data_IF_862925788673
#
_entry.id   IF_862925788673
#
_cell.length_a   1.000
_cell.length_b   1.000
_cell.length_c   1.000
_cell.angle_alpha   90.00
_cell.angle_beta   90.00
_cell.angle_gamma   90.00
#
_symmetry.space_group_name_H-M   'P 1'
#
loop_
_entity.id
_entity.type
_entity.pdbx_description
1 polymer ?
#
# COMPACT_ATOMS: atom_id res chain seq x y z
N UNK A 1 -22.15 29.60 -2.97
CA UNK A 1 -21.34 28.40 -2.19
C UNK A 1 -21.51 28.24 -1.30
N UNK A 2 -22.24 26.82 -1.35
CA UNK A 2 -23.15 26.55 -0.29
C UNK A 2 -23.05 25.84 1.07
N UNK A 3 -23.74 25.91 1.99
CA UNK A 3 -23.76 25.88 3.45
C UNK A 3 -23.70 24.02 3.61
N UNK A 4 -24.28 23.21 2.31
CA UNK A 4 -23.55 21.97 2.12
C UNK A 4 -22.45 21.64 2.02
N UNK A 5 -21.72 22.10 0.99
CA UNK A 5 -20.32 22.81 1.00
C UNK A 5 -19.27 22.71 2.42
N UNK A 6 -19.62 23.21 3.31
CA UNK A 6 -19.04 23.66 4.62
C UNK A 6 -19.00 22.50 5.47
N UNK A 7 -20.17 22.14 5.35
CA UNK A 7 -20.77 21.06 6.05
C UNK A 7 -19.66 19.59 5.81
N UNK A 8 -19.85 19.25 4.65
CA UNK A 8 -19.15 18.11 4.29
C UNK A 8 -17.30 18.44 4.19
N UNK A 9 -17.21 19.57 4.13
CA UNK A 9 -15.63 20.05 4.40
C UNK A 9 -15.32 19.92 5.80
N UNK A 10 -16.43 20.36 6.10
CA UNK A 10 -16.03 19.97 7.95
C UNK A 10 -16.01 18.37 8.49
N UNK A 11 -16.85 17.61 7.96
CA UNK A 11 -16.67 16.28 8.53
C UNK A 11 -15.60 15.43 7.96
N UNK A 12 -15.77 15.92 6.37
CA UNK A 12 -13.75 15.31 6.01
C UNK A 12 -13.14 15.70 6.78
N UNK A 13 -12.86 16.87 7.46
CA UNK A 13 -12.06 17.45 8.45
C UNK A 13 -11.49 16.54 10.13
N UNK A 14 -12.94 16.65 10.14
CA UNK A 14 -12.96 15.90 11.31
C UNK A 14 -12.52 14.36 11.44
N UNK A 15 -12.96 13.52 9.95
CA UNK A 15 -12.38 11.90 9.77
C UNK A 15 -10.89 11.92 9.62
N UNK A 16 -10.33 13.45 8.80
CA UNK A 16 -9.02 13.71 8.52
C UNK A 16 -7.97 13.60 9.99
N UNK A 17 -8.42 14.63 10.98
CA UNK A 17 -8.35 14.40 12.62
C UNK A 17 -8.21 13.56 13.57
N UNK A 18 -9.64 12.58 13.37
CA UNK A 18 -9.36 11.15 13.58
C UNK A 18 -8.44 9.84 13.22
N UNK A 19 -8.32 9.85 11.60
CA UNK A 19 -7.47 9.44 11.17
C UNK A 19 -5.99 9.71 11.53
N UNK A 20 -5.83 11.34 11.77
CA UNK A 20 -4.13 11.62 12.32
C UNK A 20 -3.96 10.99 13.79
N UNK A 21 -4.76 11.06 14.75
CA UNK A 21 -5.01 10.67 15.54
C UNK A 21 -4.91 9.02 16.16
N UNK A 22 -5.61 8.44 15.03
CA UNK A 22 -5.50 6.26 14.88
C UNK A 22 -4.21 6.44 14.15
N UNK A 23 -3.35 7.30 13.20
CA UNK A 23 -2.12 6.89 12.81
C UNK A 23 -1.03 7.14 14.01
N UNK A 24 -1.27 7.90 15.08
CA UNK A 24 -0.15 8.29 16.17
C UNK A 24 -0.46 7.54 16.99
N UNK A 25 -1.49 6.44 17.67
CA UNK A 25 -1.56 5.89 17.93
C UNK A 25 -1.03 4.24 17.53
N UNK A 26 -0.73 3.93 16.44
CA UNK A 26 -0.02 2.92 15.57
C UNK A 26 0.26 2.83 14.53
N UNK A 27 1.59 2.91 14.10
CA UNK A 27 2.57 2.65 12.72
C UNK A 27 1.84 1.51 12.22
N UNK A 28 1.97 0.37 13.44
CA UNK A 28 1.84 -0.93 13.43
C UNK A 28 0.51 -1.70 12.39
N UNK A 29 -0.73 -0.62 12.81
CA UNK A 29 -1.97 -0.70 12.19
C UNK A 29 -1.86 -0.60 10.59
N UNK A 30 -1.50 0.67 10.66
CA UNK A 30 -1.14 0.97 9.09
C UNK A 30 -0.23 -0.58 8.14
N UNK A 31 0.61 -1.14 8.92
CA UNK A 31 1.45 -1.95 8.03
C UNK A 31 0.01 -3.24 7.80
N UNK A 32 -0.82 -3.72 9.24
CA UNK A 32 -1.46 -4.64 8.91
C UNK A 32 -2.51 -4.43 7.60
N UNK A 33 -3.08 -3.36 7.66
CA UNK A 33 -4.44 -2.54 6.43
C UNK A 33 -3.64 -2.94 5.68
N UNK A 34 -2.05 -2.44 5.01
CA UNK A 34 -1.18 -2.56 3.58
C UNK A 34 -1.11 -4.08 3.59
N UNK A 35 -0.53 -5.24 4.65
CA UNK A 35 -0.40 -6.52 4.29
C UNK A 35 -1.63 -6.88 3.83
N UNK A 36 -2.92 -6.76 4.40
CA UNK A 36 -4.31 -6.93 3.86
C UNK A 36 -4.69 -7.20 2.46
N UNK A 37 -4.27 -5.28 2.66
CA UNK A 37 -4.67 -4.85 1.04
C UNK A 37 -3.87 -5.68 0.02
N UNK A 38 -2.02 -6.10 0.44
CA UNK A 38 -1.53 -6.91 -0.57
C UNK A 38 -1.88 -8.24 -0.88
N UNK A 39 -2.50 -8.51 0.32
CA UNK A 39 -3.32 -10.43 0.07
C UNK A 39 -4.22 -9.81 -0.71
N UNK A 40 -4.84 -9.23 -0.62
CA UNK A 40 -6.05 -8.93 -1.23
C UNK A 40 -5.91 -8.73 -2.59
N UNK A 41 -5.00 -8.14 -3.55
CA UNK A 41 -4.81 -8.00 -4.60
C UNK A 41 -4.14 -9.08 -4.89
N UNK A 42 -3.48 -9.70 -4.26
CA UNK A 42 -2.95 -11.47 -4.85
C UNK A 42 -3.72 -12.45 -5.03
N UNK A 43 -5.26 -12.61 -4.24
CA UNK A 43 -5.91 -13.11 -4.38
C UNK A 43 -7.19 -12.70 -5.61
N UNK A 44 -7.02 -11.69 -5.35
CA UNK A 44 -7.84 -11.05 -6.87
C UNK A 44 -7.36 -11.36 -8.36
N UNK A 45 -6.07 -11.03 -8.30
CA UNK A 45 -4.98 -11.40 -8.87
C UNK A 45 -4.97 -12.80 -9.39
N UNK A 46 -5.10 -13.74 -8.66
CA UNK A 46 -5.01 -15.01 -8.81
C UNK A 46 -6.13 -15.61 -8.90
N UNK A 47 -7.09 -15.15 -8.99
CA UNK A 47 -8.45 -15.52 -9.55
C UNK A 47 -8.86 -15.24 -10.93
N UNK A 48 -8.59 -13.96 -10.84
CA UNK A 48 -8.35 -13.37 -12.59
C UNK A 48 -7.33 -14.10 -13.35
N UNK A 49 -6.15 -15.05 -13.14
CA UNK A 49 -5.26 -15.73 -13.56
C UNK A 49 -6.47 -17.29 -13.92
N UNK A 50 -7.09 -17.90 -13.07
CA UNK A 50 -7.54 -19.18 -13.02
C UNK A 50 -8.56 -18.83 -14.34
N UNK A 51 -9.20 -17.56 -13.98
CA UNK A 51 -10.33 -17.80 -14.89
C UNK A 51 -9.82 -17.45 -16.70
N UNK A 52 -9.07 -18.83 -17.12
CA UNK A 52 -8.25 -18.39 -18.20
C UNK A 52 -9.56 -18.69 -19.78
N UNK A 53 -10.81 -18.64 -19.24
CA UNK A 53 -11.66 -19.13 -20.03
C UNK A 53 -11.80 -17.47 -21.41
N UNK A 54 -11.56 -16.59 -20.93
CA UNK A 54 -11.50 -15.44 -21.59
C UNK A 54 -9.73 -15.01 -21.84
N UNK A 55 -8.70 -15.90 -22.08
CA UNK A 55 -7.74 -15.83 -22.58
C UNK A 55 -7.21 -15.04 -23.68
N UNK A 56 -8.38 -15.46 -24.49
CA UNK A 56 -8.22 -15.41 -26.17
C UNK A 56 -8.01 -13.81 -27.02
N UNK A 57 -8.96 -12.55 -25.85
CA UNK A 57 -9.46 -11.66 -26.44
C UNK A 57 -8.38 -10.58 -25.75
N UNK A 58 -7.50 -10.44 -24.63
CA UNK A 58 -6.68 -9.36 -24.04
C UNK A 58 -5.45 -9.73 -23.52
N UNK A 59 -4.18 -10.25 -24.09
CA UNK A 59 -2.93 -11.31 -23.57
C UNK A 59 -2.58 -9.76 -22.57
N UNK A 60 -2.59 -9.08 -22.79
CA UNK A 60 -1.94 -7.38 -22.03
C UNK A 60 -2.93 -7.72 -20.59
N UNK A 61 -4.07 -8.00 -20.18
CA UNK A 61 -4.74 -8.08 -18.85
C UNK A 61 -4.02 -9.10 -18.17
N UNK A 62 -3.68 -10.01 -18.61
CA UNK A 62 -3.15 -11.81 -18.05
C UNK A 62 -1.64 -10.82 -17.69
N UNK A 63 -0.98 -10.20 -18.47
CA UNK A 63 0.39 -9.61 -17.95
C UNK A 63 0.03 -8.63 -16.82
N UNK A 64 -1.00 -7.54 -16.89
CA UNK A 64 -0.74 -6.88 -15.63
C UNK A 64 -1.38 -7.65 -14.63
N UNK A 65 -2.27 -8.68 -14.51
CA UNK A 65 -2.27 -9.59 -13.12
C UNK A 65 -1.22 -9.99 -12.88
N UNK A 66 -0.57 -10.82 -13.32
CA UNK A 66 0.61 -11.43 -12.92
C UNK A 66 1.82 -10.65 -12.38
N UNK A 67 1.66 -9.08 -13.00
CA UNK A 67 2.52 -8.12 -11.93
C UNK A 67 2.18 -7.80 -10.98
N UNK A 68 0.77 -7.25 -11.00
CA UNK A 68 -0.49 -7.15 -9.72
C UNK A 68 0.18 -8.33 -8.37
N UNK A 69 -0.05 -9.40 -9.03
CA UNK A 69 0.04 -10.92 -8.19
C UNK A 69 1.16 -10.63 -7.68
N UNK A 70 2.73 -10.43 -8.31
CA UNK A 70 4.00 -10.24 -7.79
C UNK A 70 4.03 -8.86 -7.03
N UNK A 71 3.50 -7.54 -7.02
CA UNK A 71 3.37 -6.52 -6.56
C UNK A 71 3.25 -6.87 -5.35
N UNK A 72 1.63 -6.81 -5.45
CA UNK A 72 1.07 -7.59 -4.26
C UNK A 72 1.58 -8.71 -3.34
N UNK A 73 2.42 -9.66 -3.59
CA UNK A 73 3.26 -10.45 -2.86
C UNK A 73 4.40 -9.69 -2.17
N UNK A 74 5.27 -8.95 -3.15
CA UNK A 74 6.14 -8.10 -2.57
C UNK A 74 5.76 -6.88 -1.47
N UNK A 75 4.53 -6.37 -1.35
CA UNK A 75 3.97 -5.71 -0.68
C UNK A 75 3.54 -6.68 0.68
N UNK A 76 2.99 -7.72 0.74
CA UNK A 76 3.13 -8.95 1.99
C UNK A 76 3.94 -9.17 2.29
N UNK A 77 5.54 -9.11 1.72
CA UNK A 77 7.00 -9.38 1.95
C UNK A 77 7.15 -7.98 3.19
N UNK A 78 7.29 -6.95 2.13
CA UNK A 78 7.33 -5.94 2.75
C UNK A 78 6.78 -5.79 4.10
N UNK A 79 5.58 -5.71 4.61
CA UNK A 79 4.74 -5.70 5.68
C UNK A 79 4.82 -6.81 6.44
N UNK A 80 5.33 -7.87 6.02
CA UNK A 80 5.28 -8.93 7.24
C UNK A 80 6.10 -8.84 8.16
N UNK A 81 5.21 -8.32 9.78
CA UNK A 81 5.85 -8.02 10.99
C UNK A 81 5.85 -9.74 11.24
N UNK A 82 7.17 -9.94 12.25
CA UNK A 82 7.01 -11.23 12.83
C UNK A 82 5.93 -11.63 14.15
N UNK A 83 5.01 -10.65 14.42
CA UNK A 83 4.02 -10.31 15.22
C UNK A 83 2.70 -11.17 14.57
N UNK A 84 2.65 -11.17 12.83
CA UNK A 84 1.66 -11.98 12.31
C UNK A 84 1.95 -13.40 11.89
N UNK A 85 3.04 -13.87 11.36
CA UNK A 85 3.33 -14.93 11.15
C UNK A 85 5.01 -15.62 11.29
N UNK A 86 5.22 -15.90 12.68
CA UNK A 86 5.97 -16.33 13.36
C UNK A 86 6.66 -17.02 12.80
N UNK A 87 5.99 -18.49 11.80
CA UNK A 87 6.09 -19.65 11.03
C UNK A 87 7.01 -19.24 9.85
N UNK A 88 6.54 -17.96 9.59
CA UNK A 88 6.89 -17.92 7.88
C UNK A 88 8.24 -16.67 7.95
N UNK A 89 8.38 -15.91 9.21
CA UNK A 89 9.06 -14.89 9.54
C UNK A 89 10.74 -15.48 8.66
N UNK A 90 10.90 -16.67 9.55
CA UNK A 90 12.39 -17.29 9.33
C UNK A 90 12.85 -17.71 7.55
N UNK A 91 12.06 -17.86 6.73
CA UNK A 91 11.47 -18.02 5.47
C UNK A 91 11.62 -16.74 4.52
N UNK A 92 11.23 -15.60 5.39
CA UNK A 92 10.91 -14.56 4.55
C UNK A 92 12.00 -13.54 4.84
N UNK A 93 12.81 -13.63 6.28
CA UNK A 93 14.25 -12.68 6.24
C UNK A 93 15.22 -12.68 5.63
N UNK A 94 15.54 -14.14 4.27
CA UNK A 94 16.11 -13.74 3.13
C UNK A 94 15.67 -12.87 2.50
N UNK A 95 14.59 -13.15 2.07
CA UNK A 95 13.43 -12.22 1.01
C UNK A 95 13.46 -10.79 1.22
N UNK A 96 13.16 -10.57 2.56
CA UNK A 96 13.49 -8.79 3.16
C UNK A 96 14.71 -8.60 2.86
N UNK A 97 15.77 -9.18 3.18
CA UNK A 97 17.61 -8.59 3.25
C UNK A 97 17.79 -8.36 1.90
N UNK A 98 17.07 -9.71 0.80
CA UNK A 98 17.65 -9.19 -0.77
C UNK A 98 16.77 -8.21 -1.35
N UNK A 99 15.33 -8.21 -1.03
CA UNK A 99 14.73 -6.72 -1.37
C UNK A 99 15.11 -5.22 -0.81
N UNK A 100 15.66 -5.13 0.26
CA UNK A 100 16.23 -4.49 1.29
C UNK A 100 17.54 -4.12 0.50
N UNK A 101 18.82 -4.55 -0.23
CA UNK A 101 19.77 -4.66 -1.21
C UNK A 101 19.45 -4.13 -2.32
N UNK A 102 18.32 -4.59 -2.93
CA UNK A 102 17.86 -4.27 -4.45
C UNK A 102 17.01 -2.89 -4.74
N UNK A 103 15.86 -2.91 -3.63
CA UNK A 103 15.11 -1.92 -3.95
C UNK A 103 15.24 -1.33 -2.43
N UNK A 104 16.24 0.05 -1.95
CA UNK A 104 16.69 0.71 -1.02
C UNK A 104 15.15 1.84 -0.69
N UNK A 105 14.40 2.08 -2.12
CA UNK A 105 13.64 2.67 -1.91
C UNK A 105 12.17 2.21 -1.54
N UNK A 106 12.07 0.78 -1.62
CA UNK A 106 10.77 0.10 -1.04
C UNK A 106 10.86 -0.14 0.52
N UNK A 107 12.31 0.31 0.90
CA UNK A 107 12.23 0.26 2.64
C UNK A 107 12.31 1.53 3.18
N UNK A 108 12.08 3.02 2.27
CA UNK A 108 11.78 3.71 2.77
C UNK A 108 10.19 4.31 2.67
N UNK A 109 9.90 4.50 3.77
CA UNK A 109 8.54 5.05 4.36
C UNK A 109 7.77 5.73 3.03
N UNK A 110 8.41 6.50 2.04
CA UNK A 110 7.72 6.91 1.45
C UNK A 110 7.65 6.47 -0.18
N UNK A 111 8.98 4.87 -0.13
CA UNK A 111 8.59 4.66 -1.42
C UNK A 111 7.57 3.92 -1.00
N UNK A 112 7.29 3.23 0.05
CA UNK A 112 6.23 2.16 0.19
C UNK A 112 4.67 3.05 -0.04
N UNK A 113 4.91 3.70 0.51
CA UNK A 113 3.67 4.58 0.21
C UNK A 113 3.30 5.16 -1.03
N UNK A 114 4.75 5.30 -2.21
CA UNK A 114 4.12 5.69 -3.63
C UNK A 114 3.34 4.05 -4.18
N UNK A 115 4.90 3.18 -3.96
CA UNK A 115 4.42 1.75 -4.68
C UNK A 115 3.10 1.31 -4.39
N UNK A 116 2.36 1.54 -2.83
CA UNK A 116 0.87 1.27 -2.30
C UNK A 116 -0.38 2.33 -3.58
N UNK A 117 0.53 3.46 -3.67
CA UNK A 117 -0.49 3.98 -4.87
C UNK A 117 -0.58 3.75 -6.04
N UNK A 118 0.49 3.37 -6.36
CA UNK A 118 0.80 2.28 -7.88
C UNK A 118 0.22 1.88 -7.78
N UNK A 119 0.42 0.65 -7.24
CA UNK A 119 -0.25 -0.80 -7.17
C UNK A 119 -1.61 -0.23 -7.01
N UNK A 120 -2.51 0.43 -6.38
CA UNK A 120 -3.99 0.92 -6.24
C UNK A 120 -4.58 1.15 -7.19
N UNK A 121 -4.03 2.20 -7.91
CA UNK A 121 -3.95 3.05 -9.01
C UNK A 121 -4.15 1.77 -10.58
N UNK A 122 -3.01 0.92 -10.77
CA UNK A 122 -2.99 -0.21 -11.64
C UNK A 122 -4.10 -0.98 -11.34
N UNK A 123 -4.23 -1.45 -10.31
CA UNK A 123 -5.30 -2.22 -9.61
C UNK A 123 -7.14 -1.49 -10.10
N UNK A 124 -7.40 -0.33 -9.93
CA UNK A 124 -8.45 0.24 -10.22
C UNK A 124 -8.26 0.75 -12.03
N UNK A 125 -7.52 0.65 -12.37
CA UNK A 125 -7.42 1.29 -14.16
C UNK A 125 -7.75 -0.35 -14.45
N UNK A 126 -7.47 -1.28 -14.03
CA UNK A 126 -7.31 -2.52 -14.85
C UNK A 126 -8.58 -3.48 -14.28
N UNK A 127 -9.64 -2.98 -13.53
CA UNK A 127 -10.60 -3.77 -12.86
C UNK A 127 -12.14 -2.86 -13.60
N UNK A 128 -12.78 -3.75 -13.88
CA UNK A 128 -13.95 -2.88 -14.53
C UNK A 128 -14.93 -2.29 -13.13
N UNK A 129 -15.30 -1.03 -13.49
CA UNK A 129 -15.94 -0.21 -12.82
C UNK A 129 -17.07 -0.31 -11.50
N UNK A 130 -17.35 -2.03 -11.62
CA UNK A 130 -18.17 -2.47 -10.71
C UNK A 130 -17.56 -3.82 -10.03
N UNK A 131 -16.56 -4.03 -10.03
CA UNK A 131 -16.08 -5.45 -9.78
C UNK A 131 -15.46 -4.76 -8.20
N UNK A 132 -15.20 -6.12 -7.48
CA UNK A 132 -14.18 -6.54 -6.32
C UNK A 132 -12.94 -5.51 -6.66
N UNK A 133 -12.14 -5.63 -7.73
CA UNK A 133 -11.11 -5.72 -7.66
C UNK A 133 -10.56 -3.27 -7.66
N UNK A 134 -12.17 -3.16 -7.94
CA UNK A 134 -12.00 -1.45 -8.05
C UNK A 134 -11.96 -1.07 -6.63
N UNK A 135 -12.50 -1.82 -6.01
CA UNK A 135 -12.76 -1.55 -4.69
C UNK A 135 -11.28 -1.92 -3.51
N UNK A 136 -10.69 -2.81 -3.95
CA UNK A 136 -9.55 -3.59 -3.42
C UNK A 136 -8.19 -2.12 -3.71
N UNK A 137 -8.62 -1.71 -5.15
CA UNK A 137 -7.55 -0.53 -5.63
C UNK A 137 -7.42 0.45 -5.24
N UNK A 138 -8.64 1.12 -4.63
CA UNK A 138 -9.15 2.24 -4.09
C UNK A 138 -8.76 2.22 -2.95
N UNK A 139 -9.19 1.25 -2.02
CA UNK A 139 -8.28 0.72 -0.75
C UNK A 139 -7.04 0.90 -0.41
N UNK A 140 -6.34 -0.11 -1.30
CA UNK A 140 -4.94 -0.04 -1.62
C UNK A 140 -4.32 1.50 -1.61
N UNK A 141 -5.10 2.68 -2.69
CA UNK A 141 -4.50 3.75 -2.95
C UNK A 141 -4.72 4.95 -1.95
N UNK A 142 -5.75 4.83 -1.04
CA UNK A 142 -5.93 5.61 0.06
C UNK A 142 -5.04 5.16 1.30
N UNK A 143 -4.45 3.98 1.45
CA UNK A 143 -3.58 3.30 2.18
C UNK A 143 -1.76 4.15 1.84
N UNK A 144 -1.97 3.89 0.63
CA UNK A 144 -0.78 4.84 0.07
C UNK A 144 -0.55 5.92 0.30
N UNK A 145 -1.57 6.75 0.08
CA UNK A 145 -1.64 8.05 0.46
C UNK A 145 -1.65 8.15 1.93
N UNK A 146 -1.62 7.84 2.51
CA UNK A 146 -2.08 7.56 4.53
C UNK A 146 -0.41 7.54 4.90
N UNK A 147 0.16 6.22 4.22
CA UNK A 147 1.64 6.65 4.13
C UNK A 147 2.60 7.69 4.05
N UNK A 148 1.99 8.47 2.64
CA UNK A 148 2.86 9.28 1.77
C UNK A 148 2.63 10.61 3.09
N UNK A 149 1.22 10.74 3.67
CA UNK A 149 1.19 11.94 4.24
C UNK A 149 1.61 11.97 5.75
N UNK A 150 1.79 10.73 6.74
CA UNK A 150 2.72 10.43 7.66
C UNK A 150 4.55 10.52 7.37
N UNK A 151 4.65 10.50 5.87
CA UNK A 151 6.04 10.58 5.91
C UNK A 151 6.24 12.00 5.97
N UNK A 152 5.25 12.55 5.07
CA UNK A 152 5.80 14.18 4.63
C UNK A 152 5.49 14.97 6.20
N UNK A 153 4.83 14.34 6.91
CA UNK A 153 4.32 15.33 8.22
C UNK A 153 5.65 15.09 9.14
N UNK A 154 6.27 13.72 9.39
CA UNK A 154 6.96 13.46 10.08
C UNK A 154 8.57 13.89 10.12
N UNK A 155 8.79 13.98 8.10
CA UNK A 155 10.01 15.13 7.90
C UNK A 155 9.62 16.64 7.59
N UNK A 156 8.20 17.23 8.49
CA UNK A 156 8.13 18.55 8.81
C UNK A 156 8.41 18.38 10.40
N UNK A 157 8.48 17.54 11.23
CA UNK A 157 8.32 17.82 12.79
C UNK A 157 9.83 17.63 13.08
N UNK A 158 10.61 16.49 12.31
CA UNK A 158 12.04 16.20 12.70
C UNK A 158 12.82 17.49 11.59
N UNK A 159 13.08 18.66 12.26
CA UNK A 159 14.68 19.52 11.65
C UNK A 159 15.59 18.04 10.92
N UNK A 160 16.45 18.39 9.95
CA UNK A 160 17.43 17.51 9.53
C UNK A 160 18.36 17.29 10.31
N UNK A 161 18.34 15.94 11.05
CA UNK A 161 20.00 16.37 11.86
C UNK A 161 20.64 16.30 11.45
N UNK A 162 20.95 17.81 12.31
CA UNK A 162 22.43 18.34 12.26
C UNK A 162 23.48 17.31 12.32
N UNK A 163 24.47 17.33 11.24
CA UNK A 163 25.32 17.04 11.08
C UNK A 163 26.38 16.87 11.79
N UNK A 164 26.03 15.49 12.60
CA UNK A 164 27.48 15.21 13.48
C UNK A 164 28.39 15.07 12.79
N UNK A 165 29.29 16.26 12.95
CA UNK A 165 30.54 16.22 12.05
C UNK A 165 31.63 15.59 13.23
N UNK A 166 31.77 14.48 13.24
CA UNK A 166 32.87 13.36 13.83
C UNK A 166 34.07 13.92 12.89
N UNK A 167 34.96 14.79 13.52
CA UNK A 167 36.42 15.08 13.63
C UNK A 167 37.24 13.85 13.01
#
# INVERSE_FOLDING_TARGET
>A
MDETHKKSLKEISDHFAKLQEYIEEAPHRIKVGCFAGGAAIVLNGLLSVIDIFDVLDEPIYYVVNAYMVFFGAVTMVTESDPSFITQLHDSLLPVQKWMHEWAKGLTMLWGRGLFYVFQGTLCTLCSSLLSFGLIIGVYMTVMGVLCLLIHYKRSRVQPPAEYIRIH
#
